data_IF_578659597531
#
_entry.id   IF_578659597531
#
_cell.length_a   1.000
_cell.length_b   1.000
_cell.length_c   1.000
_cell.angle_alpha   90.00
_cell.angle_beta   90.00
_cell.angle_gamma   90.00
#
_symmetry.space_group_name_H-M   'P 1'
#
loop_
_entity.id
_entity.type
_entity.pdbx_description
1 polymer ?
#
# COMPACT_ATOMS: atom_id res chain seq x y z
N UNK A 1 -45.86 13.98 5.73
CA UNK A 1 -45.23 14.59 4.56
C UNK A 1 -45.06 15.75 5.01
N UNK A 2 -44.10 16.14 4.74
CA UNK A 2 -42.85 17.32 6.22
C UNK A 2 -43.01 18.56 5.15
N UNK A 3 -43.17 19.36 5.60
CA UNK A 3 -43.29 21.15 4.80
C UNK A 3 -41.98 21.08 4.21
N UNK A 4 -40.96 20.74 4.26
CA UNK A 4 -39.80 20.55 4.20
C UNK A 4 -39.63 20.11 2.46
N UNK A 5 -40.12 19.25 2.16
CA UNK A 5 -40.41 18.61 1.00
C UNK A 5 -41.03 19.02 0.01
N UNK A 6 -41.76 20.03 0.11
CA UNK A 6 -42.28 21.13 -0.52
C UNK A 6 -42.09 22.29 -1.28
N UNK A 7 -40.94 22.28 -0.72
CA UNK A 7 -40.32 23.47 -0.87
C UNK A 7 -38.52 23.32 -1.58
N UNK A 8 -38.27 21.80 -1.97
CA UNK A 8 -37.44 21.52 -3.00
C UNK A 8 -37.99 21.27 -4.11
N UNK A 9 -39.35 21.19 -4.25
CA UNK A 9 -40.03 20.89 -5.71
C UNK A 9 -40.63 21.74 -6.60
N UNK A 10 -40.28 23.52 -6.30
CA UNK A 10 -40.78 24.59 -7.17
C UNK A 10 -39.42 24.03 -8.35
N UNK A 11 -39.78 24.42 -9.28
CA UNK A 11 -39.02 24.80 -10.42
C UNK A 11 -38.75 26.11 -10.07
N UNK A 12 -37.05 26.49 -9.45
CA UNK A 12 -37.05 27.84 -9.75
C UNK A 12 -37.21 28.52 -10.82
N UNK A 13 -38.04 29.91 -10.75
CA UNK A 13 -38.39 30.86 -11.95
C UNK A 13 -37.27 31.32 -12.47
N UNK A 14 -36.86 30.46 -13.78
CA UNK A 14 -35.92 30.38 -14.66
C UNK A 14 -35.92 32.03 -15.48
N UNK A 15 -35.84 32.75 -14.79
CA UNK A 15 -35.54 34.39 -14.82
C UNK A 15 -34.14 34.14 -15.88
N UNK A 16 -34.45 34.36 -17.19
CA UNK A 16 -33.08 34.17 -18.40
C UNK A 16 -31.61 35.23 -17.48
N UNK A 17 -30.52 34.24 -17.47
CA UNK A 17 -29.63 35.16 -16.58
C UNK A 17 -29.32 36.40 -17.65
N UNK A 18 -29.39 37.42 -17.28
CA UNK A 18 -28.70 38.32 -18.26
C UNK A 18 -27.33 37.99 -19.23
N UNK A 19 -26.98 38.89 -20.45
CA UNK A 19 -26.52 38.20 -21.23
C UNK A 19 -25.14 38.67 -20.91
N UNK A 20 -24.40 39.30 -20.18
CA UNK A 20 -23.03 39.82 -19.86
C UNK A 20 -22.75 38.67 -18.84
N UNK A 21 -23.77 38.50 -17.88
CA UNK A 21 -23.48 37.24 -16.50
C UNK A 21 -22.98 36.11 -17.29
N UNK A 22 -23.73 35.43 -18.67
CA UNK A 22 -23.70 34.38 -18.86
C UNK A 22 -22.38 34.36 -19.76
N UNK A 23 -22.32 35.63 -20.46
CA UNK A 23 -20.44 35.56 -20.96
C UNK A 23 -19.42 35.30 -19.84
N UNK A 24 -19.90 35.99 -19.24
CA UNK A 24 -18.61 35.73 -17.62
C UNK A 24 -18.53 34.66 -17.59
N UNK A 25 -19.68 33.96 -17.26
CA UNK A 25 -19.57 32.45 -16.37
C UNK A 25 -19.27 31.35 -17.86
N UNK A 26 -19.22 31.73 -19.02
CA UNK A 26 -18.57 30.96 -20.04
C UNK A 26 -17.15 31.37 -20.20
N UNK A 27 -16.35 32.15 -20.72
CA UNK A 27 -15.38 32.55 -19.99
C UNK A 27 -13.94 32.31 -18.58
N UNK A 28 -15.01 32.52 -17.79
CA UNK A 28 -14.46 31.58 -16.58
C UNK A 28 -14.75 29.91 -16.28
N UNK A 29 -15.44 29.33 -17.32
CA UNK A 29 -15.32 27.87 -17.43
C UNK A 29 -14.35 27.31 -18.21
N UNK A 30 -13.72 28.18 -19.59
CA UNK A 30 -13.14 27.41 -19.81
C UNK A 30 -11.94 27.37 -19.03
N UNK A 31 -11.10 27.82 -18.31
CA UNK A 31 -10.35 27.15 -17.51
C UNK A 31 -10.72 26.09 -16.70
N UNK A 32 -11.37 26.04 -16.20
CA UNK A 32 -12.13 25.33 -15.60
C UNK A 32 -11.96 23.90 -15.97
N UNK A 33 -12.98 24.13 -17.29
CA UNK A 33 -12.80 22.77 -18.29
C UNK A 33 -11.60 21.79 -18.77
N UNK A 34 -10.83 22.96 -19.03
CA UNK A 34 -9.21 22.70 -19.57
C UNK A 34 -8.41 22.09 -18.64
N UNK A 35 -9.00 22.81 -17.21
CA UNK A 35 -8.34 21.44 -15.93
C UNK A 35 -8.86 20.35 -15.38
N UNK A 36 -10.51 20.12 -16.29
CA UNK A 36 -10.93 18.90 -15.85
C UNK A 36 -10.68 18.12 -17.03
N UNK A 37 -9.62 18.30 -17.88
CA UNK A 37 -9.19 17.54 -18.87
C UNK A 37 -7.42 16.95 -18.25
N UNK A 38 -7.84 16.51 -16.95
CA UNK A 38 -6.52 15.95 -16.69
C UNK A 38 -6.38 14.60 -17.83
N UNK A 39 -5.31 14.14 -18.27
CA UNK A 39 -4.76 13.61 -19.34
C UNK A 39 -6.13 11.71 -19.12
N UNK A 40 -6.58 11.28 -19.75
CA UNK A 40 -7.48 10.28 -19.75
C UNK A 40 -6.77 9.41 -19.86
N UNK A 41 -6.10 8.58 -18.17
CA UNK A 41 -5.59 7.62 -18.23
C UNK A 41 -5.98 6.35 -19.24
N UNK A 42 -5.10 6.13 -20.05
CA UNK A 42 -6.09 5.03 -21.47
C UNK A 42 -6.75 4.37 -20.70
N UNK A 43 -8.34 3.57 -20.54
CA UNK A 43 -8.68 2.41 -19.91
C UNK A 43 -7.42 1.29 -20.50
N UNK A 44 -7.18 1.10 -18.90
CA UNK A 44 -6.23 -0.45 -18.99
C UNK A 44 -6.52 -1.24 -19.80
N UNK A 45 -6.37 -2.16 -20.31
CA UNK A 45 -7.01 -2.73 -20.91
C UNK A 45 -7.79 -3.96 -19.81
N UNK A 46 -8.50 -4.50 -19.70
CA UNK A 46 -8.92 -5.68 -18.91
C UNK A 46 -7.84 -6.55 -18.86
N UNK A 47 -7.32 -6.18 -17.29
CA UNK A 47 -6.00 -7.78 -17.08
C UNK A 47 -7.20 -9.09 -17.74
N UNK A 48 -6.37 -9.95 -17.87
CA UNK A 48 -7.10 -11.03 -18.35
C UNK A 48 -7.30 -12.14 -16.84
N UNK A 49 -8.02 -12.90 -17.01
CA UNK A 49 -8.21 -13.26 -15.49
C UNK A 49 -6.86 -14.67 -14.95
N UNK A 50 -6.21 -14.80 -16.36
CA UNK A 50 -4.86 -15.53 -15.75
C UNK A 50 -3.71 -14.32 -15.50
N UNK A 51 -3.72 -13.17 -15.70
CA UNK A 51 -3.31 -12.36 -15.20
C UNK A 51 -3.73 -12.12 -14.33
N UNK A 52 -4.53 -11.80 -13.54
CA UNK A 52 -4.91 -11.73 -12.08
C UNK A 52 -4.84 -12.72 -11.38
N UNK A 53 -4.55 -13.85 -11.50
CA UNK A 53 -4.64 -14.92 -10.95
C UNK A 53 -3.01 -15.61 -10.60
N UNK A 54 -1.87 -14.80 -11.61
CA UNK A 54 -0.59 -15.25 -11.46
C UNK A 54 0.00 -13.66 -10.11
N UNK A 55 -0.98 -12.79 -10.60
CA UNK A 55 -0.25 -11.07 -10.02
C UNK A 55 -0.93 -11.74 -8.10
N UNK A 56 -1.87 -12.56 -8.13
CA UNK A 56 -2.45 -12.61 -6.79
C UNK A 56 -1.97 -13.87 -6.01
N UNK A 57 -1.10 -14.70 -6.72
CA UNK A 57 -0.43 -15.66 -6.32
C UNK A 57 1.29 -15.44 -5.95
N UNK A 58 1.54 -14.45 -6.78
CA UNK A 58 2.72 -13.80 -6.64
C UNK A 58 2.46 -12.88 -5.55
N UNK A 59 1.56 -12.51 -5.12
CA UNK A 59 1.61 -11.42 -3.73
C UNK A 59 1.22 -12.47 -2.42
N UNK A 60 0.89 -13.43 -2.40
CA UNK A 60 0.37 -14.54 -1.80
C UNK A 60 1.93 -15.02 -1.26
N UNK A 61 2.40 -15.84 -2.60
CA UNK A 61 3.40 -16.36 -2.05
C UNK A 61 5.04 -15.11 -1.40
N UNK A 62 4.59 -13.94 -1.92
CA UNK A 62 5.77 -13.13 -1.13
C UNK A 62 5.17 -12.52 0.40
N UNK A 63 3.91 -12.45 0.56
CA UNK A 63 3.26 -12.56 1.95
C UNK A 63 3.81 -14.24 3.46
N UNK A 64 3.54 -14.95 2.42
CA UNK A 64 3.88 -16.33 3.32
C UNK A 64 5.25 -16.10 3.40
N UNK A 65 6.20 -15.62 2.55
CA UNK A 65 7.88 -15.48 2.91
C UNK A 65 8.10 -14.80 4.21
N UNK A 66 7.45 -14.11 3.99
CA UNK A 66 7.14 -12.40 5.18
C UNK A 66 7.26 -12.98 6.61
N UNK A 67 6.02 -13.91 6.54
CA UNK A 67 5.31 -14.41 7.28
C UNK A 67 6.67 -15.67 8.22
N UNK A 68 6.54 -16.58 7.44
CA UNK A 68 8.11 -17.78 7.86
C UNK A 68 8.98 -16.93 8.22
N UNK A 69 9.58 -15.88 7.30
CA UNK A 69 10.69 -15.07 8.19
C UNK A 69 10.70 -14.69 9.74
N UNK A 70 9.10 -13.85 9.87
CA UNK A 70 9.06 -13.64 11.37
C UNK A 70 9.25 -15.16 12.25
N UNK A 71 8.38 -16.63 11.62
CA UNK A 71 8.25 -17.91 12.53
C UNK A 71 9.48 -17.60 13.11
N UNK A 72 10.39 -17.95 11.72
CA UNK A 72 12.20 -18.52 11.86
C UNK A 72 12.93 -17.84 12.90
N UNK A 73 12.77 -16.19 12.51
CA UNK A 73 13.56 -15.92 13.48
C UNK A 73 12.81 -15.70 14.90
N UNK A 74 12.10 -15.77 14.96
CA UNK A 74 10.97 -16.55 16.68
C UNK A 74 11.55 -17.32 17.65
N UNK A 75 11.63 -18.69 16.25
CA UNK A 75 12.05 -19.79 17.12
C UNK A 75 13.98 -19.89 17.15
N UNK A 76 14.36 -18.87 16.02
CA UNK A 76 15.92 -18.75 16.22
C UNK A 76 16.19 -18.08 17.37
N UNK A 77 15.73 -17.45 18.07
CA UNK A 77 16.01 -15.99 19.04
C UNK A 77 16.91 -17.00 20.30
N UNK A 78 16.60 -17.91 20.30
CA UNK A 78 16.91 -18.01 22.06
C UNK A 78 18.32 -19.02 21.83
N UNK A 79 18.56 -19.46 20.34
CA UNK A 79 20.01 -19.78 19.78
C UNK A 79 20.93 -19.05 19.74
N UNK A 80 20.35 -17.62 18.92
CA UNK A 80 20.59 -16.38 18.29
C UNK A 80 22.18 -15.56 20.10
N UNK A 81 20.80 -15.51 20.64
CA UNK A 81 21.35 -15.27 22.11
C UNK A 81 22.35 -15.96 22.88
N UNK A 82 22.40 -16.89 22.90
CA UNK A 82 23.63 -18.28 23.68
C UNK A 82 24.93 -18.09 22.04
N UNK A 83 24.80 -17.83 20.95
CA UNK A 83 25.94 -17.48 20.45
C UNK A 83 26.53 -16.21 20.34
N UNK A 84 25.88 -14.87 20.59
CA UNK A 84 26.42 -13.90 20.30
C UNK A 84 26.53 -13.40 22.27
N UNK A 85 26.17 -14.43 22.68
CA UNK A 85 26.09 -13.89 24.47
C UNK A 85 25.74 -13.00 25.05
N UNK A 86 24.45 -12.52 23.90
CA UNK A 86 24.08 -11.21 24.60
C UNK A 86 22.56 -11.32 24.45
N UNK A 87 21.88 -11.93 25.64
CA UNK A 87 20.99 -11.79 25.83
C UNK A 87 20.05 -10.81 26.80
N UNK A 88 20.27 -9.92 26.51
CA UNK A 88 19.52 -8.89 26.90
C UNK A 88 19.34 -7.81 25.69
N UNK A 89 19.92 -8.13 24.56
CA UNK A 89 19.22 -7.17 23.26
C UNK A 89 18.65 -7.90 22.49
N UNK A 90 18.21 -9.54 22.96
CA UNK A 90 17.13 -10.69 21.89
C UNK A 90 16.04 -9.26 21.40
N UNK A 91 15.54 -9.12 22.54
CA UNK A 91 13.86 -8.63 22.13
C UNK A 91 14.42 -7.08 21.23
N UNK A 92 15.48 -6.71 20.95
CA UNK A 92 15.73 -5.31 19.96
C UNK A 92 15.53 -5.92 18.50
N UNK A 93 16.05 -7.35 18.20
CA UNK A 93 15.87 -7.74 16.95
C UNK A 93 14.71 -7.99 16.55
N UNK A 94 13.72 -8.20 17.28
CA UNK A 94 12.44 -8.17 17.05
C UNK A 94 11.59 -6.56 16.73
N UNK A 95 12.35 -5.86 17.77
CA UNK A 95 11.26 -4.47 18.05
C UNK A 95 11.94 -3.80 16.99
N UNK A 96 13.16 -3.56 16.54
CA UNK A 96 13.72 -3.06 15.54
C UNK A 96 12.85 -3.36 14.35
N UNK A 97 12.80 -4.95 13.62
CA UNK A 97 11.88 -5.11 12.62
C UNK A 97 10.54 -4.30 12.53
N UNK A 98 9.76 -4.66 14.03
CA UNK A 98 8.18 -4.28 13.89
C UNK A 98 8.74 -2.83 13.77
N UNK A 99 9.11 -1.84 14.48
CA UNK A 99 9.44 -0.76 14.42
C UNK A 99 9.36 -0.03 13.05
N UNK A 100 10.63 -0.08 12.07
CA UNK A 100 11.06 -0.02 11.07
C UNK A 100 9.94 -0.10 10.23
N UNK A 101 9.45 -1.60 9.98
CA UNK A 101 7.97 -1.74 9.24
C UNK A 101 6.80 -1.21 9.61
N UNK A 102 6.47 -0.70 11.13
CA UNK A 102 5.34 0.48 11.13
C UNK A 102 5.62 1.73 11.18
N UNK A 103 7.07 2.14 11.14
CA UNK A 103 6.96 3.28 10.62
C UNK A 103 7.20 3.78 8.65
N UNK A 104 7.46 2.37 8.42
CA UNK A 104 7.52 2.92 6.54
C UNK A 104 5.90 2.92 6.15
N UNK A 105 5.53 1.58 6.54
CA UNK A 105 4.23 1.61 5.86
C UNK A 105 2.94 2.84 5.60
N UNK A 106 2.86 3.97 6.02
CA UNK A 106 2.54 4.58 5.24
C UNK A 106 2.93 5.47 4.14
N UNK A 107 4.40 5.37 4.55
CA UNK A 107 4.89 5.75 2.97
C UNK A 107 5.54 5.11 2.09
N UNK A 108 5.36 4.12 1.83
CA UNK A 108 5.16 2.82 1.22
C UNK A 108 4.22 3.46 0.33
N UNK A 109 3.09 2.81 1.04
CA UNK A 109 1.64 3.26 0.99
C UNK A 109 1.36 4.74 -0.28
N UNK A 110 1.64 5.92 0.10
CA UNK A 110 2.07 7.01 -0.15
C UNK A 110 2.85 6.91 -1.97
N UNK A 111 4.13 6.23 -1.71
CA UNK A 111 5.10 6.44 -2.75
C UNK A 111 4.38 4.90 -3.68
N UNK A 112 3.66 4.43 -3.56
CA UNK A 112 2.85 3.37 -4.68
C UNK A 112 2.08 4.10 -5.07
N UNK A 113 1.44 5.14 -4.96
CA UNK A 113 0.55 6.19 -5.58
C UNK A 113 1.78 7.30 -6.95
N UNK A 114 2.43 7.28 -6.22
CA UNK A 114 3.25 8.18 -6.93
C UNK A 114 4.26 7.40 -7.93
N UNK A 115 4.99 6.62 -7.44
CA UNK A 115 6.15 5.95 -8.36
C UNK A 115 5.78 4.48 -9.69
N UNK A 116 4.08 4.34 -8.60
CA UNK A 116 3.82 2.85 -9.17
C UNK A 116 3.78 1.79 -8.61
N UNK A 117 3.45 0.87 -8.73
CA UNK A 117 2.35 -0.22 -7.71
C UNK A 117 3.98 -1.56 -8.03
N UNK A 118 4.43 -1.34 -9.61
CA UNK A 118 5.05 -2.62 -9.47
C UNK A 118 6.90 -2.12 -9.63
N UNK A 119 7.07 -0.63 -9.17
CA UNK A 119 8.54 0.37 -8.81
C UNK A 119 8.53 -0.78 -7.22
N UNK A 120 7.51 -0.03 -6.64
CA UNK A 120 7.61 -0.12 -5.13
C UNK A 120 7.33 -1.43 -4.59
N UNK A 121 6.91 -2.81 -4.96
CA UNK A 121 6.72 -4.15 -5.06
C UNK A 121 8.57 -4.16 -5.48
N UNK A 122 8.93 -4.46 -6.03
CA UNK A 122 9.94 -4.29 -6.44
C UNK A 122 10.81 -3.94 -5.85
N UNK A 123 11.08 -2.76 -5.12
CA UNK A 123 11.94 -1.90 -4.16
C UNK A 123 11.66 -2.68 -2.62
N UNK A 124 10.52 -2.98 -2.38
CA UNK A 124 10.71 -3.38 -0.99
C UNK A 124 11.11 -4.89 -0.94
N UNK A 125 10.29 -5.55 -2.33
CA UNK A 125 11.34 -6.50 -2.12
C UNK A 125 12.41 -6.88 -1.99
N UNK A 126 13.20 -6.18 -2.78
CA UNK A 126 14.69 -6.15 -3.14
C UNK A 126 15.37 -5.75 -1.36
N UNK A 127 14.62 -4.63 -0.79
CA UNK A 127 15.01 -4.05 0.60
C UNK A 127 14.98 -5.43 1.25
N UNK A 128 13.80 -5.82 1.85
CA UNK A 128 13.77 -7.02 2.71
C UNK A 128 14.86 -8.28 2.37
N UNK A 129 15.02 -8.89 0.93
CA UNK A 129 16.23 -9.63 0.68
C UNK A 129 17.75 -9.34 0.92
N UNK A 130 17.15 -8.23 0.89
CA UNK A 130 19.04 -7.12 1.26
C UNK A 130 19.48 -7.46 2.72
N UNK A 131 18.16 -6.97 3.33
CA UNK A 131 18.45 -7.29 4.65
C UNK A 131 18.73 -8.30 4.95
N UNK A 132 17.78 -9.40 4.78
CA UNK A 132 17.82 -10.75 5.20
C UNK A 132 19.34 -11.43 4.92
N UNK A 133 19.72 -10.78 3.93
CA UNK A 133 21.50 -11.54 3.68
C UNK A 133 22.50 -11.04 4.47
N UNK A 134 21.94 -9.46 5.17
CA UNK A 134 23.14 -8.71 5.97
C UNK A 134 22.29 -9.78 7.67
N UNK A 135 21.24 -10.23 7.92
CA UNK A 135 21.17 -10.78 8.68
C UNK A 135 21.78 -12.36 9.16
N UNK A 136 21.99 -12.47 7.34
CA UNK A 136 22.44 -14.04 7.71
C UNK A 136 24.13 -14.11 8.19
N UNK A 137 24.89 -12.87 7.43
CA UNK A 137 26.35 -12.68 7.74
C UNK A 137 26.66 -11.49 9.25
N UNK A 138 25.68 -11.53 9.87
CA UNK A 138 25.87 -10.35 11.25
C UNK A 138 26.61 -11.22 11.62
N UNK A 139 27.95 -10.74 11.92
CA UNK A 139 28.77 -11.19 13.50
C UNK A 139 28.80 -10.89 14.69
N UNK A 140 27.82 -10.04 14.67
CA UNK A 140 27.49 -9.54 15.93
C UNK A 140 25.85 -9.65 16.40
N UNK A 141 25.24 -9.09 17.59
CA UNK A 141 24.28 -8.68 17.92
C UNK A 141 23.36 -7.39 17.45
N UNK A 142 24.72 -5.88 17.46
CA UNK A 142 24.45 -4.78 16.73
C UNK A 142 23.74 -4.82 15.59
N UNK A 143 24.94 -5.32 14.61
CA UNK A 143 25.33 -6.07 13.42
C UNK A 143 23.75 -6.21 12.71
N UNK A 144 23.33 -7.13 13.93
CA UNK A 144 22.09 -8.07 13.69
C UNK A 144 20.92 -7.42 13.47
N UNK A 145 20.62 -6.85 14.90
CA UNK A 145 19.31 -5.58 15.24
C UNK A 145 19.52 -4.39 13.58
N UNK A 146 20.68 -3.90 13.46
CA UNK A 146 20.57 -2.91 12.70
C UNK A 146 19.79 -3.45 11.07
N UNK A 147 20.51 -5.20 10.72
CA UNK A 147 19.95 -5.63 10.02
C UNK A 147 18.81 -5.86 9.29
N UNK A 148 17.87 -6.31 10.87
CA UNK A 148 16.53 -6.36 10.89
C UNK A 148 15.23 -5.11 10.76
N UNK A 149 16.22 -4.05 11.37
CA UNK A 149 15.49 -2.38 11.10
C UNK A 149 16.08 -2.16 9.89
N UNK A 150 16.80 -2.82 8.49
CA UNK A 150 16.81 -2.49 7.02
C UNK A 150 15.83 -3.77 6.43
N UNK A 151 15.67 -4.44 7.11
CA UNK A 151 14.81 -5.79 6.41
C UNK A 151 13.20 -5.67 6.95
N UNK A 152 13.20 -4.59 8.12
CA UNK A 152 11.86 -4.00 8.54
C UNK A 152 10.93 -3.70 7.65
N UNK A 153 11.87 -2.36 6.66
CA UNK A 153 11.77 -1.09 5.92
C UNK A 153 11.48 -1.99 5.07
N UNK A 154 11.95 -2.86 4.32
CA UNK A 154 11.24 -3.77 3.09
C UNK A 154 9.44 -4.32 3.65
N UNK A 155 10.11 -5.44 4.83
CA UNK A 155 8.57 -6.10 4.80
C UNK A 155 7.45 -5.05 5.53
N UNK A 156 7.71 -3.77 6.17
CA UNK A 156 6.65 -2.88 6.01
C UNK A 156 6.13 -2.70 4.55
N UNK A 157 7.09 -2.15 3.76
CA UNK A 157 6.56 -1.62 2.37
C UNK A 157 5.53 -2.76 1.75
N UNK A 158 5.65 -4.46 1.78
CA UNK A 158 5.21 -5.18 1.58
C UNK A 158 3.64 -5.24 1.53
N UNK A 159 3.14 -5.03 3.09
CA UNK A 159 1.34 -4.86 3.12
C UNK A 159 0.86 -4.41 2.66
N UNK A 160 0.72 -2.84 2.78
CA UNK A 160 0.49 -1.24 1.63
C UNK A 160 0.01 -1.76 0.70
N UNK A 161 1.66 -2.08 -0.31
CA UNK A 161 1.47 -2.45 -1.51
C UNK A 161 0.96 -3.38 -2.24
N UNK A 162 0.47 -4.13 -1.32
CA UNK A 162 -0.09 -5.65 -1.53
C UNK A 162 -2.04 -5.53 -2.00
N UNK A 163 -2.22 -4.23 -0.52
CA UNK A 163 -3.26 -3.98 -0.39
C UNK A 163 -3.91 -2.91 -1.27
N UNK A 164 -3.09 -2.05 -2.08
CA UNK A 164 -3.36 -1.38 -2.93
C UNK A 164 -3.49 -2.03 -3.97
N UNK A 165 -2.28 -3.30 -4.58
CA UNK A 165 -2.76 -3.92 -6.10
C UNK A 165 -3.75 -4.41 -6.01
N UNK A 166 -4.19 -5.39 -4.54
CA UNK A 166 -5.64 -5.89 -4.19
C UNK A 166 -6.93 -5.09 -4.83
N UNK A 167 -6.80 -3.63 -4.68
CA UNK A 167 -7.90 -2.92 -4.94
C UNK A 167 -7.74 -1.96 -6.07
N UNK A 168 -6.99 -2.20 -7.07
CA UNK A 168 -6.71 -1.91 -8.19
C UNK A 168 -7.22 -3.19 -8.96
N UNK A 169 -7.02 -4.24 -8.82
CA UNK A 169 -7.42 -5.57 -9.55
C UNK A 169 -8.24 -6.63 -9.73
N UNK A 170 -8.83 -6.29 -7.88
CA UNK A 170 -10.17 -6.67 -8.06
C UNK A 170 -11.39 -5.84 -7.53
N UNK A 171 -12.42 -6.53 -8.13
CA UNK A 171 -13.66 -6.39 -8.18
C UNK A 171 -14.26 -5.40 -6.88
N UNK A 172 -14.86 -4.47 -6.31
CA UNK A 172 -15.20 -4.10 -4.68
C UNK A 172 -16.40 -5.42 -4.10
N UNK A 173 -16.84 -5.96 -5.21
CA UNK A 173 -17.73 -6.86 -4.34
C UNK A 173 -17.08 -8.40 -3.85
N UNK A 174 -15.62 -8.80 -4.32
CA UNK A 174 -15.07 -9.56 -4.33
C UNK A 174 -13.78 -9.44 -3.44
N UNK A 175 -13.64 -8.09 -3.18
CA UNK A 175 -12.60 -7.83 -1.99
C UNK A 175 -12.40 -8.60 -0.92
N UNK A 176 -13.62 -8.53 0.05
CA UNK A 176 -13.55 -9.62 0.40
C UNK A 176 -13.83 -11.04 1.10
N UNK A 177 -13.76 -11.04 -0.24
CA UNK A 177 -13.47 -13.03 -0.06
C UNK A 177 -11.79 -13.03 -0.67
N UNK A 178 -10.95 -12.64 -1.18
CA UNK A 178 -9.59 -12.44 -1.28
C UNK A 178 -8.94 -11.91 0.03
N UNK A 179 -9.11 -10.48 0.43
CA UNK A 179 -8.88 -10.13 2.07
C UNK A 179 -8.91 -11.46 3.09
N UNK A 180 -9.83 -12.29 2.92
CA UNK A 180 -10.50 -13.68 3.97
C UNK A 180 -9.26 -14.51 4.02
N UNK A 181 -8.77 -14.19 2.73
CA UNK A 181 -7.75 -15.56 2.08
C UNK A 181 -6.14 -14.90 2.68
N UNK A 182 -5.82 -13.57 2.87
CA UNK A 182 -5.05 -13.27 3.01
C UNK A 182 -4.38 -12.66 4.45
N UNK A 183 -5.63 -12.73 5.26
CA UNK A 183 -6.07 -12.66 6.70
C UNK A 183 -6.11 -13.70 7.68
N UNK A 184 -6.46 -14.91 6.58
CA UNK A 184 -6.71 -16.43 7.49
C UNK A 184 -5.05 -16.82 7.24
#
# INVERSE_FOLDING_TARGET
MNKFERQCRQPADSKPLPANIAAELAELSEPVVALTEAPSLAPRAPLTESEVRTILLSLLLTMFLAALDQTIVATALPTIGRQFNDVSNLSWVITAYLLASTAVAPVFGTLSDIYGRRAMIITSLSLFVAGSVLCAVAPNMPVLILARGLQGLGGGGIMPVVQTVISDVVSPRERGRYQAYFSG
#
